data_IF_079030146771
#
_entry.id   IF_079030146771
#
_cell.length_a   1.000
_cell.length_b   1.000
_cell.length_c   1.000
_cell.angle_alpha   90.00
_cell.angle_beta   90.00
_cell.angle_gamma   90.00
#
_symmetry.space_group_name_H-M   'P 1'
#
loop_
_entity.id
_entity.type
_entity.pdbx_description
1 polymer ?
#
# COMPACT_ATOMS: atom_id res chain seq x y z
N UNK A 1 11.38 13.19 -1.57
CA UNK A 1 12.14 11.74 -1.97
C UNK A 1 11.16 11.10 -2.92
N UNK A 2 12.35 10.23 -3.89
CA UNK A 2 11.81 9.80 -5.33
C UNK A 2 10.75 8.81 -4.77
N UNK A 3 9.83 8.33 -4.78
CA UNK A 3 8.79 7.90 -4.42
C UNK A 3 8.14 6.84 -6.18
N UNK A 4 8.49 5.59 -5.78
CA UNK A 4 7.48 4.53 -6.72
C UNK A 4 6.12 4.07 -6.02
N UNK A 5 5.06 4.94 -6.59
CA UNK A 5 3.66 4.19 -5.81
C UNK A 5 2.93 2.78 -6.55
N UNK A 6 2.62 1.50 -5.41
CA UNK A 6 2.28 0.71 -6.01
C UNK A 6 0.82 0.33 -5.27
N UNK A 7 -0.78 0.59 -6.24
CA UNK A 7 -2.00 0.43 -5.57
C UNK A 7 -3.01 0.21 -7.05
N UNK A 8 -4.21 -0.10 -6.62
CA UNK A 8 -5.26 -0.25 -7.20
C UNK A 8 -6.79 0.10 -7.12
N UNK A 9 -7.20 0.15 -5.90
CA UNK A 9 -8.24 -0.32 -5.61
C UNK A 9 -8.66 1.57 -4.76
N UNK A 10 -10.02 1.93 -4.75
CA UNK A 10 -10.54 3.51 -3.99
C UNK A 10 -9.16 3.86 -2.48
N UNK A 11 -9.27 2.20 -2.05
CA UNK A 11 -8.38 2.59 -0.49
C UNK A 11 -6.78 2.99 -0.86
N UNK A 12 -6.47 2.87 -1.90
CA UNK A 12 -5.04 3.79 -2.19
C UNK A 12 -5.36 5.06 -2.31
N UNK A 13 -6.29 5.41 -2.89
CA UNK A 13 -6.25 6.79 -3.59
C UNK A 13 -6.05 7.95 -2.87
N UNK A 14 -6.38 7.97 -1.03
CA UNK A 14 -5.75 8.92 -0.38
C UNK A 14 -4.29 8.93 -0.31
N UNK A 15 -3.82 7.73 -0.30
CA UNK A 15 -2.15 7.44 -0.28
C UNK A 15 -1.59 8.33 -1.11
N UNK A 16 -2.00 7.54 -2.58
CA UNK A 16 -1.58 8.83 -3.38
C UNK A 16 -1.42 10.33 -4.01
N UNK A 17 -2.35 10.45 -3.22
CA UNK A 17 -2.93 11.87 -3.91
C UNK A 17 -1.71 12.81 -2.38
N UNK A 18 -2.26 12.58 -1.34
CA UNK A 18 -1.08 13.26 0.05
C UNK A 18 0.53 13.05 -0.34
N UNK A 19 0.89 11.37 -0.85
CA UNK A 19 2.29 11.16 -1.26
C UNK A 19 2.86 12.43 -2.35
N UNK A 20 1.91 12.64 -3.44
CA UNK A 20 2.23 13.16 -4.71
C UNK A 20 2.37 15.09 -4.10
N UNK A 21 1.34 15.71 -3.54
CA UNK A 21 1.44 16.37 -3.22
C UNK A 21 3.09 16.86 -1.99
N UNK A 22 3.54 15.92 -1.38
CA UNK A 22 4.72 16.09 -0.58
C UNK A 22 5.82 15.78 -1.14
N UNK A 23 6.09 14.65 -2.02
CA UNK A 23 6.64 13.65 -2.53
C UNK A 23 7.06 14.23 -4.18
N UNK A 24 8.11 13.68 -4.54
CA UNK A 24 8.23 13.19 -6.03
C UNK A 24 7.87 11.39 -6.38
N UNK A 25 6.87 11.85 -6.81
CA UNK A 25 5.61 10.52 -7.43
C UNK A 25 6.42 9.75 -9.28
N UNK A 26 7.27 9.62 -9.13
CA UNK A 26 8.25 9.31 -10.44
C UNK A 26 7.31 7.73 -11.21
N UNK A 27 6.91 7.15 -10.21
CA UNK A 27 6.20 5.93 -11.49
C UNK A 27 5.10 5.99 -10.49
N UNK A 28 3.92 5.53 -11.14
CA UNK A 28 2.84 4.74 -10.53
C UNK A 28 2.65 3.25 -11.44
N UNK A 29 2.47 2.20 -9.98
CA UNK A 29 2.19 0.78 -10.67
C UNK A 29 0.43 -0.05 -10.17
N UNK A 30 0.21 -0.13 -11.55
CA UNK A 30 -1.60 -0.73 -10.94
C UNK A 30 -1.75 -1.91 -11.93
N UNK A 31 -2.74 -2.30 -11.39
CA UNK A 31 -3.51 -3.92 -12.22
C UNK A 31 -3.80 -3.29 -13.72
N UNK A 32 -3.53 -4.24 -14.58
CA UNK A 32 -3.83 -4.04 -15.74
C UNK A 32 -5.79 -3.46 -15.52
N UNK A 33 -5.92 -2.63 -16.70
CA UNK A 33 -7.55 -2.80 -16.90
C UNK A 33 -8.23 -3.78 -17.15
N UNK A 34 -9.44 -3.67 -16.79
CA UNK A 34 -10.48 -5.07 -17.20
C UNK A 34 -11.33 -4.29 -18.21
N UNK A 35 -12.14 -5.04 -18.87
CA UNK A 35 -13.13 -5.08 -20.03
C UNK A 35 -14.38 -4.84 -19.21
N UNK A 36 -15.74 -3.94 -19.05
CA UNK A 36 -16.40 -4.33 -18.55
C UNK A 36 -17.00 -5.46 -18.62
N UNK A 37 -18.04 -5.83 -17.82
CA UNK A 37 -18.70 -6.83 -17.99
C UNK A 37 -19.96 -6.51 -19.45
N UNK A 38 -20.16 -5.83 -19.68
CA UNK A 38 -20.78 -5.95 -21.26
C UNK A 38 -20.19 -5.56 -22.16
N UNK A 39 -18.82 -6.06 -22.06
CA UNK A 39 -18.00 -6.02 -22.97
C UNK A 39 -17.23 -4.89 -23.96
N UNK A 40 -17.77 -3.22 -23.74
CA UNK A 40 -17.71 -2.57 -25.07
C UNK A 40 -17.02 -1.16 -23.91
N UNK A 41 -16.37 -0.90 -22.50
CA UNK A 41 -15.96 0.17 -21.89
C UNK A 41 -14.57 -0.39 -20.84
N UNK A 42 -13.62 0.09 -20.99
CA UNK A 42 -12.18 -0.34 -20.46
C UNK A 42 -12.82 0.21 -19.20
N UNK A 43 -12.61 -0.08 -17.79
CA UNK A 43 -12.60 0.67 -16.79
C UNK A 43 -10.96 0.77 -16.25
N UNK A 44 -10.75 2.26 -16.11
CA UNK A 44 -9.47 2.31 -15.27
C UNK A 44 -9.92 2.08 -13.76
N UNK A 45 -8.46 1.49 -13.48
CA UNK A 45 -8.78 1.89 -11.41
C UNK A 45 -8.30 3.19 -10.82
N UNK A 46 -9.00 3.47 -9.95
CA UNK A 46 -9.52 4.64 -9.24
C UNK A 46 -7.74 4.96 -9.50
N UNK A 47 -6.30 4.40 -9.20
CA UNK A 47 -5.20 4.66 -8.93
C UNK A 47 -5.07 5.35 -10.50
N UNK A 48 -5.07 4.67 -11.41
CA UNK A 48 -4.68 4.78 -12.67
C UNK A 48 -5.66 6.21 -13.27
N UNK A 49 -6.71 6.68 -13.11
CA UNK A 49 -7.27 7.66 -13.36
C UNK A 49 -6.95 9.14 -12.94
N UNK A 50 -6.21 9.25 -11.18
CA UNK A 50 -5.60 10.01 -10.74
C UNK A 50 -4.11 10.17 -11.26
N UNK A 51 -3.36 8.69 -11.48
CA UNK A 51 -2.06 9.07 -11.94
C UNK A 51 -2.50 9.89 -13.10
N UNK A 52 -2.94 9.45 -14.13
CA UNK A 52 -3.02 10.43 -15.35
C UNK A 52 -3.59 11.73 -15.49
N UNK A 53 -4.56 12.18 -14.66
CA UNK A 53 -4.90 13.72 -13.73
C UNK A 53 -3.60 14.86 -13.96
N UNK A 54 -2.65 13.55 -13.23
CA UNK A 54 -1.37 14.49 -12.77
C UNK A 54 -0.15 13.81 -13.32
N UNK A 55 -0.61 13.40 -14.71
CA UNK A 55 0.55 13.11 -15.62
C UNK A 55 1.94 12.31 -14.92
N UNK A 56 1.08 11.44 -14.49
CA UNK A 56 2.44 10.20 -13.61
C UNK A 56 2.32 9.36 -14.46
N UNK A 57 3.59 8.82 -14.60
CA UNK A 57 4.33 7.67 -15.39
C UNK A 57 3.75 6.38 -14.56
N UNK A 58 2.56 5.50 -15.77
CA UNK A 58 1.92 4.36 -14.93
C UNK A 58 2.80 3.06 -15.81
N UNK A 59 2.74 2.20 -14.87
CA UNK A 59 3.03 0.61 -15.34
C UNK A 59 2.06 -0.07 -14.71
N UNK A 60 1.68 -1.01 -15.84
CA UNK A 60 0.46 -2.13 -15.72
C UNK A 60 0.89 -3.30 -16.08
N UNK A 61 2.14 -4.31 -15.00
CA UNK A 61 3.02 -5.18 -15.83
C UNK A 61 2.29 -6.26 -14.91
N UNK A 62 2.21 -7.35 -15.75
CA UNK A 62 1.28 -8.67 -15.69
C UNK A 62 2.02 -9.49 -14.08
N UNK A 63 3.05 -9.18 -14.69
CA UNK A 63 4.12 -9.83 -13.22
C UNK A 63 5.21 -9.35 -13.29
N UNK A 64 6.35 -9.73 -12.37
CA UNK A 64 7.44 -9.07 -12.07
C UNK A 64 8.78 -9.82 -12.98
N UNK A 65 8.46 -10.87 -13.40
CA UNK A 65 9.78 -11.49 -14.44
C UNK A 65 10.01 -11.35 -15.37
N UNK A 66 10.05 -10.23 -15.80
CA UNK A 66 10.43 -9.80 -16.92
C UNK A 66 11.65 -8.73 -16.24
N UNK A 67 13.02 -8.96 -16.79
CA UNK A 67 14.23 -8.43 -16.31
C UNK A 67 14.55 -7.48 -16.52
N UNK A 68 13.84 -6.85 -17.80
CA UNK A 68 13.64 -5.21 -18.52
C UNK A 68 13.38 -4.92 -17.81
N UNK A 69 12.29 -4.77 -17.14
CA UNK A 69 11.01 -4.16 -16.46
C UNK A 69 11.80 -4.12 -15.13
N UNK A 70 12.80 -4.99 -14.46
CA UNK A 70 13.33 -4.80 -12.82
C UNK A 70 14.48 -4.23 -13.13
N UNK A 71 15.33 -3.95 -14.20
CA UNK A 71 16.12 -2.72 -14.53
C UNK A 71 15.94 -1.69 -14.75
N UNK A 72 14.52 -1.66 -15.26
CA UNK A 72 13.69 -0.22 -15.57
C UNK A 72 13.93 0.32 -14.16
N UNK A 73 13.15 -0.29 -13.16
CA UNK A 73 12.83 -0.07 -11.86
C UNK A 73 13.91 0.81 -11.06
N UNK A 74 15.14 -0.20 -11.40
CA UNK A 74 16.51 0.02 -10.67
C UNK A 74 16.94 1.38 -11.14
N UNK A 75 16.74 1.69 -12.74
CA UNK A 75 17.25 2.82 -13.85
C UNK A 75 16.16 3.79 -13.02
N UNK A 76 15.71 3.90 -12.13
CA UNK A 76 14.81 4.81 -11.87
C UNK A 76 15.24 5.42 -10.04
N UNK A 77 16.05 4.63 -9.85
CA UNK A 77 16.87 5.31 -8.28
C UNK A 77 16.08 5.86 -8.03
N UNK A 78 14.64 4.90 -6.98
CA UNK A 78 13.49 5.20 -6.00
C UNK A 78 14.00 5.41 -4.80
N UNK A 79 13.95 5.78 -4.00
CA UNK A 79 14.25 6.07 -2.33
C UNK A 79 13.62 5.40 -1.65
N UNK A 80 12.11 5.37 -2.18
CA UNK A 80 11.36 4.36 -1.52
C UNK A 80 10.23 3.90 -2.39
N UNK A 81 9.35 2.94 -1.91
CA UNK A 81 8.38 2.05 -2.89
C UNK A 81 7.48 1.94 -1.77
N UNK A 82 6.27 2.28 -1.78
CA UNK A 82 4.99 2.76 -1.49
C UNK A 82 3.84 1.85 -1.93
N UNK A 83 3.28 0.83 -1.38
CA UNK A 83 2.45 -0.24 -1.35
C UNK A 83 1.06 0.11 -0.77
N UNK A 84 0.15 -0.07 -1.50
CA UNK A 84 -0.90 0.13 -0.74
C UNK A 84 -2.05 -0.77 -1.33
N UNK A 85 -2.93 -1.49 -1.22
CA UNK A 85 -3.47 -2.80 -2.38
C UNK A 85 -3.23 -3.01 -3.20
N UNK A 86 -1.85 -3.02 -3.94
CA UNK A 86 -1.67 -3.57 -4.90
C UNK A 86 -2.31 -4.53 -5.49
N UNK A 87 -2.08 -5.63 -4.84
CA UNK A 87 -2.67 -7.57 -4.95
C UNK A 87 -1.85 -8.26 -5.88
N UNK A 88 -0.68 -7.68 -5.98
CA UNK A 88 0.54 -8.20 -6.39
C UNK A 88 1.77 -8.33 -5.32
N UNK A 89 2.36 -10.06 -5.72
CA UNK A 89 3.64 -10.19 -4.55
C UNK A 89 4.65 -9.60 -5.54
N UNK A 90 5.43 -8.88 -4.87
CA UNK A 90 6.87 -7.66 -5.19
C UNK A 90 7.67 -9.14 -4.84
N UNK A 91 8.90 -9.43 -5.87
CA UNK A 91 10.12 -10.55 -5.78
C UNK A 91 11.12 -10.09 -4.73
N UNK A 92 12.11 -10.46 -4.37
CA UNK A 92 13.00 -10.09 -3.70
C UNK A 92 14.11 -8.91 -4.70
N UNK A 93 13.91 -9.40 -5.68
CA UNK A 93 14.61 -8.30 -6.73
C UNK A 93 14.52 -6.95 -6.72
N UNK A 94 13.07 -6.41 -6.31
CA UNK A 94 12.48 -5.45 -6.33
C UNK A 94 12.54 -5.02 -5.05
N UNK A 95 12.09 -5.68 -3.94
CA UNK A 95 12.28 -5.27 -2.93
C UNK A 95 13.69 -4.86 -2.28
N UNK A 96 14.68 -5.52 -2.55
CA UNK A 96 15.58 -4.46 -2.68
C UNK A 96 16.44 -3.75 -3.67
N UNK A 97 15.96 -2.84 -4.36
CA UNK A 97 16.10 -1.83 -5.15
C UNK A 97 16.06 -0.53 -4.16
N UNK A 98 14.94 -0.19 -3.67
CA UNK A 98 14.86 1.32 -3.27
C UNK A 98 15.88 1.19 -1.73
N UNK A 99 16.31 2.78 -1.91
CA UNK A 99 17.20 2.97 -0.59
C UNK A 99 16.57 3.20 0.61
N UNK A 100 15.58 2.94 0.62
CA UNK A 100 15.21 2.77 2.02
C UNK A 100 14.38 1.66 1.93
N UNK A 101 14.14 0.83 1.23
CA UNK A 101 13.11 -0.32 0.98
C UNK A 101 12.26 -0.27 0.33
N UNK A 102 11.39 -0.89 0.86
CA UNK A 102 9.42 -1.10 0.60
C UNK A 102 8.11 -0.99 1.89
N UNK A 103 7.77 -0.20 2.00
CA UNK A 103 6.71 -0.12 2.82
C UNK A 103 4.96 -0.26 2.77
N UNK A 104 4.42 -0.86 3.18
CA UNK A 104 3.08 -1.00 2.77
C UNK A 104 2.13 -1.03 3.90
N UNK A 105 1.24 -0.11 3.29
CA UNK A 105 0.23 0.64 4.31
C UNK A 105 -1.14 -0.97 4.41
N UNK A 106 -1.32 -1.66 5.51
CA UNK A 106 -1.93 -2.30 5.85
C UNK A 106 -3.55 -2.58 6.53
N UNK A 107 -4.37 -2.70 6.71
CA UNK A 107 -5.88 -2.28 6.69
C UNK A 107 -6.41 -3.09 8.17
N UNK A 108 -5.11 -3.14 9.36
CA UNK A 108 -5.00 -4.18 10.57
C UNK A 108 -4.43 -4.01 11.34
N UNK A 109 -5.05 -4.08 12.93
CA UNK A 109 -3.89 -4.16 13.57
C UNK A 109 -2.60 -4.98 13.96
N UNK A 110 -1.69 -5.23 13.03
CA UNK A 110 -0.85 -6.31 12.59
C UNK A 110 -0.03 -7.13 14.19
N UNK A 111 -0.18 -8.21 14.47
CA UNK A 111 -0.20 -9.28 13.81
C UNK A 111 -1.65 -9.99 13.57
N UNK A 112 -2.59 -9.19 13.69
CA UNK A 112 -4.00 -9.52 13.65
C UNK A 112 -4.45 -9.73 12.33
N UNK A 113 -4.88 -10.62 11.73
CA UNK A 113 -5.67 -10.27 10.40
C UNK A 113 -4.42 -10.07 8.78
N UNK A 114 -3.54 -11.00 9.24
CA UNK A 114 -2.76 -10.96 7.97
C UNK A 114 -2.98 -10.72 6.83
N UNK A 115 -3.02 -10.99 5.55
CA UNK A 115 -3.49 -11.22 4.59
C UNK A 115 -4.64 -10.58 3.90
N UNK A 116 -5.33 -11.16 3.09
CA UNK A 116 -6.21 -10.36 2.23
C UNK A 116 -7.93 -10.39 3.32
N UNK A 117 -8.22 -9.12 2.84
CA UNK A 117 -9.67 -9.00 2.96
C UNK A 117 -9.86 -8.56 4.85
N UNK A 118 -8.79 -7.46 5.54
CA UNK A 118 -8.71 -7.83 7.10
C UNK A 118 -9.70 -7.12 7.65
N UNK A 119 -10.68 -6.04 6.71
CA UNK A 119 -11.71 -5.32 7.41
C UNK A 119 -12.64 -5.87 7.30
N UNK A 120 -13.01 -6.69 6.29
CA UNK A 120 -14.21 -7.90 6.61
C UNK A 120 -13.90 -8.92 8.22
N UNK A 121 -12.76 -9.12 8.21
CA UNK A 121 -12.62 -10.14 9.09
C UNK A 121 -12.60 -9.44 10.26
N UNK A 122 -12.41 -8.38 10.78
CA UNK A 122 -12.69 -7.59 12.04
C UNK A 122 -14.07 -7.32 12.13
N UNK A 123 -15.09 -7.19 11.05
CA UNK A 123 -15.91 -6.61 11.21
C UNK A 123 -16.86 -8.34 11.44
N UNK A 124 -16.91 -8.90 11.10
CA UNK A 124 -17.51 -10.79 10.86
C UNK A 124 -16.84 -11.40 12.43
N UNK A 125 -15.74 -11.06 12.71
CA UNK A 125 -14.86 -11.55 13.91
C UNK A 125 -15.92 -10.87 15.10
N UNK A 126 -16.38 -9.25 15.26
CA UNK A 126 -17.16 -8.69 15.88
C UNK A 126 -16.38 -8.06 16.79
N UNK A 127 -15.36 -7.62 16.43
CA UNK A 127 -13.95 -6.80 17.04
C UNK A 127 -14.89 -5.52 17.27
N UNK A 128 -13.93 -5.01 18.45
CA UNK A 128 -14.41 -3.51 18.91
C UNK A 128 -13.70 -2.96 18.41
N UNK A 129 -12.49 -3.21 17.62
CA UNK A 129 -11.58 -2.12 17.71
C UNK A 129 -10.66 -2.88 16.04
N UNK A 130 -10.37 -1.77 15.17
CA UNK A 130 -9.75 -1.81 13.75
C UNK A 130 -8.43 -1.20 13.96
N UNK A 131 -7.92 -0.38 13.02
CA UNK A 131 -6.86 0.29 12.57
C UNK A 131 -5.96 0.01 11.81
N UNK A 132 -4.95 0.75 11.37
CA UNK A 132 -3.90 0.49 10.34
C UNK A 132 -2.70 0.43 10.24
N UNK A 133 -1.57 -0.38 10.14
CA UNK A 133 -0.15 -0.87 9.57
C UNK A 133 0.75 -0.01 8.98
N UNK A 134 1.86 0.13 8.79
CA UNK A 134 2.64 0.79 8.33
C UNK A 134 3.71 -0.19 8.87
N UNK A 135 4.09 -0.88 7.79
CA UNK A 135 5.37 -1.98 7.60
C UNK A 135 6.53 -1.75 6.81
N UNK A 136 7.81 -2.56 6.90
CA UNK A 136 8.11 -2.93 5.47
C UNK A 136 7.57 -4.31 5.08
N UNK A 137 7.87 -4.16 3.97
CA UNK A 137 7.73 -5.60 3.25
C UNK A 137 8.78 -6.57 3.19
N UNK A 138 8.76 -7.83 3.49
CA UNK A 138 9.40 -8.72 3.03
C UNK A 138 9.49 -10.13 2.46
N UNK A 139 9.79 -10.79 1.88
CA UNK A 139 9.38 -12.03 1.17
C UNK A 139 7.96 -12.78 1.88
N UNK A 140 7.97 -13.06 2.87
CA UNK A 140 7.01 -13.79 3.90
C UNK A 140 5.97 -12.04 4.06
N UNK A 141 4.66 -12.81 3.34
CA UNK A 141 3.52 -12.11 3.85
C UNK A 141 3.23 -11.34 4.77
N UNK A 142 2.86 -9.86 4.74
CA UNK A 142 2.25 -9.01 5.69
C UNK A 142 3.39 -9.59 7.20
N UNK A 143 4.93 -10.03 7.22
CA UNK A 143 5.75 -10.53 8.53
C UNK A 143 6.72 -9.28 8.49
N UNK A 144 7.33 -8.36 7.71
CA UNK A 144 7.45 -7.27 7.93
C UNK A 144 7.72 -6.15 9.50
N UNK A 145 8.89 -5.89 9.59
CA UNK A 145 8.24 -5.29 10.75
C UNK A 145 7.43 -3.79 10.65
N UNK A 146 6.91 -3.50 11.85
CA UNK A 146 5.90 -2.40 12.01
C UNK A 146 6.71 -1.23 12.48
N UNK A 147 6.34 0.00 11.23
CA UNK A 147 6.74 1.15 11.38
C UNK A 147 5.76 1.63 12.72
N UNK A 148 4.37 2.06 12.40
CA UNK A 148 3.85 2.58 13.09
C UNK A 148 2.49 1.96 12.94
N UNK A 149 1.56 2.06 13.93
CA UNK A 149 -0.29 1.62 14.11
C UNK A 149 -0.66 2.78 14.59
N UNK A 150 -2.02 2.62 13.85
CA UNK A 150 -2.89 3.69 14.46
C UNK A 150 -4.21 3.10 14.36
N UNK A 151 -5.00 3.10 16.01
CA UNK A 151 -6.49 2.70 15.85
C UNK A 151 -7.43 3.19 16.19
N UNK A 152 -8.45 2.16 15.61
CA UNK A 152 -10.04 3.22 15.90
C UNK A 152 -10.98 2.52 16.28
N UNK A 153 -11.97 2.82 16.83
CA UNK A 153 -13.07 1.70 17.09
C UNK A 153 -13.60 1.55 15.76
N UNK A 154 -14.49 -0.25 16.46
CA UNK A 154 -15.67 -0.39 15.07
C UNK A 154 -16.88 -0.17 16.11
N UNK A 155 -17.54 0.20 15.93
CA UNK A 155 -19.56 0.75 16.13
C UNK A 155 -20.25 -0.37 16.13
N UNK A 156 -21.24 -0.58 16.52
CA UNK A 156 -22.29 -1.39 16.70
C UNK A 156 -23.09 -1.89 15.10
N UNK A 157 -22.93 -0.70 14.68
CA UNK A 157 -23.64 0.00 13.63
C UNK A 157 -22.36 0.01 12.30
N UNK A 158 -21.47 0.08 12.64
CA UNK A 158 -20.03 -0.50 11.45
C UNK A 158 -20.11 -0.97 10.44
N UNK A 159 -20.46 -0.37 8.90
CA UNK A 159 -20.60 -1.23 7.58
C UNK A 159 -19.12 -1.27 7.12
N UNK A 160 -18.74 -2.45 6.61
CA UNK A 160 -17.90 -2.39 5.71
C UNK A 160 -17.33 -1.54 4.71
N UNK A 161 -18.23 -0.67 4.67
CA UNK A 161 -18.32 0.42 3.52
C UNK A 161 -17.62 1.87 4.67
N UNK A 162 -18.42 2.13 5.57
CA UNK A 162 -18.26 3.17 6.54
C UNK A 162 -16.45 2.96 7.08
N UNK A 163 -16.29 1.75 7.74
CA UNK A 163 -14.77 1.37 8.05
C UNK A 163 -13.93 1.73 7.20
N UNK A 164 -13.88 1.12 5.66
CA UNK A 164 -12.92 1.12 4.54
C UNK A 164 -12.32 2.61 4.68
N UNK A 165 -13.65 3.83 4.50
CA UNK A 165 -13.69 5.03 3.84
C UNK A 165 -12.86 5.31 5.48
N UNK A 166 -13.22 4.95 6.39
CA UNK A 166 -12.40 5.70 7.54
C UNK A 166 -10.74 4.99 7.58
N UNK A 167 -10.51 3.94 7.40
CA UNK A 167 -9.03 3.55 7.80
C UNK A 167 -8.42 4.27 6.17
N UNK A 168 -8.78 4.07 4.96
CA UNK A 168 -8.18 4.53 3.94
C UNK A 168 -7.97 6.06 4.15
N UNK A 169 -8.51 6.88 4.96
CA UNK A 169 -7.87 8.19 5.50
C UNK A 169 -6.95 8.38 6.71
N UNK A 170 -7.28 7.71 7.36
CA UNK A 170 -6.53 7.14 8.35
C UNK A 170 -5.25 6.72 8.28
N UNK A 171 -5.24 5.55 7.69
CA UNK A 171 -3.89 4.88 6.88
C UNK A 171 -2.69 6.04 5.79
N UNK A 172 -3.77 6.51 5.14
CA UNK A 172 -2.82 8.08 4.67
C UNK A 172 -1.98 9.07 4.75
N UNK A 173 -2.96 9.44 6.36
CA UNK A 173 -2.08 10.22 7.20
C UNK A 173 -1.11 9.65 7.96
N UNK A 174 -1.13 8.17 8.31
CA UNK A 174 -0.09 7.54 8.95
C UNK A 174 0.96 7.43 8.07
N UNK A 175 0.69 7.23 6.66
CA UNK A 175 1.50 6.83 5.77
C UNK A 175 2.66 8.01 6.06
N UNK A 176 2.29 9.05 5.91
CA UNK A 176 3.08 10.24 5.37
C UNK A 176 3.86 10.58 6.81
N UNK A 177 3.14 9.85 8.46
CA UNK A 177 3.88 10.12 9.15
C UNK A 177 5.11 9.46 9.38
N UNK A 178 4.94 8.32 8.61
CA UNK A 178 6.06 6.83 8.66
C UNK A 178 7.18 6.96 7.53
N UNK A 179 6.57 7.91 6.25
CA UNK A 179 7.39 8.46 5.45
C UNK A 179 8.30 9.47 6.24
N UNK A 180 7.61 10.15 6.73
CA UNK A 180 8.55 11.33 7.63
C UNK A 180 9.74 11.19 8.57
N UNK A 181 9.33 9.84 8.71
CA UNK A 181 10.56 9.08 10.13
C UNK A 181 11.51 8.42 9.36
N UNK A 182 10.82 7.99 8.21
CA UNK A 182 12.32 7.11 7.51
C UNK A 182 13.28 8.44 6.82
N UNK A 183 12.27 9.39 6.53
CA UNK A 183 13.35 10.53 5.44
C UNK A 183 14.59 11.11 6.79
N UNK A 184 14.00 11.13 7.72
CA UNK A 184 15.00 11.64 9.33
C UNK A 184 16.00 10.88 9.88
N UNK A 185 15.61 9.22 9.29
CA UNK A 185 16.26 8.09 9.76
C UNK A 185 16.00 8.15 11.19
N UNK A 186 14.54 8.04 11.71
CA UNK A 186 14.33 8.21 13.47
C UNK A 186 13.12 6.67 13.28
N UNK A 187 13.23 6.11 12.19
CA UNK A 187 12.53 4.87 12.90
C UNK A 187 12.82 3.93 13.62
N UNK A 188 12.03 4.15 14.75
CA UNK A 188 12.28 2.97 15.79
C UNK A 188 11.90 1.53 15.62
N UNK A 189 12.15 0.88 14.84
CA UNK A 189 11.52 -0.47 14.73
C UNK A 189 11.23 -1.50 15.75
N UNK A 190 10.12 -1.98 16.12
CA UNK A 190 9.54 -2.13 17.21
C UNK A 190 9.51 -3.67 16.44
N UNK A 191 10.53 -4.41 16.50
CA UNK A 191 10.71 -5.68 16.08
C UNK A 191 9.98 -6.66 17.43
N UNK A 192 8.52 -6.83 16.77
CA UNK A 192 7.33 -7.73 17.10
C UNK A 192 7.97 -8.94 16.46
N UNK A 193 8.71 -9.92 17.14
CA UNK A 193 9.02 -11.25 16.48
C UNK A 193 7.73 -11.92 16.44
N UNK A 194 6.86 -11.97 15.20
CA UNK A 194 5.42 -12.42 15.07
C UNK A 194 5.29 -13.79 15.20
N UNK A 195 5.15 -14.25 16.22
CA UNK A 195 5.01 -15.71 16.88
C UNK A 195 3.51 -16.01 15.76
N UNK A 196 3.84 -17.65 14.79
CA UNK A 196 3.10 -17.85 14.17
C UNK A 196 1.85 -18.78 15.88
N UNK A 197 0.41 -18.05 15.30
CA UNK A 197 -0.52 -18.90 15.92
C UNK A 197 -1.33 -19.35 14.50
#
# INVERSE_FOLDING_TARGET
>A
MRIIFMGTPMFALPSLEKINEKHEVISVFTKADKPNARGKKINYSPIKEVALANNLKIYQPENFKDEALIEEIRNMQPDLIVVVAYGKILPKEIIDIPKYGVINLHSSLLPRFRGAAPINAAIINGDKKSGVSIMYVEEELDAGAVILQEETEITDEETFLSLHDRLKDLGADLLLKAIELIEKDEVEVKVKKQHKN
#
